data_IF_643456145851
#
_entry.id   IF_643456145851
#
_cell.length_a   1.000
_cell.length_b   1.000
_cell.length_c   1.000
_cell.angle_alpha   90.00
_cell.angle_beta   90.00
_cell.angle_gamma   90.00
#
_symmetry.space_group_name_H-M   'P 1'
#
loop_
_entity.id
_entity.type
_entity.pdbx_description
1 polymer ?
#
# COMPACT_ATOMS: atom_id res chain seq x y z
N UNK A 1 -13.38 19.54 18.67
CA UNK A 1 -12.63 19.91 18.79
C UNK A 1 -11.62 19.72 17.48
N UNK A 2 -11.17 20.64 16.95
CA UNK A 2 -10.59 20.48 15.65
C UNK A 2 -9.05 20.62 16.02
N UNK A 3 -8.65 19.69 15.05
CA UNK A 3 -6.77 20.31 14.77
C UNK A 3 -6.58 18.77 13.26
N UNK A 4 -6.61 20.15 12.12
CA UNK A 4 -5.57 19.19 10.96
C UNK A 4 -4.59 18.83 11.15
N UNK A 5 -3.87 17.99 10.39
CA UNK A 5 -2.89 18.39 9.77
C UNK A 5 -2.69 17.65 8.24
N UNK A 6 -3.25 18.22 6.81
CA UNK A 6 -3.34 18.29 5.66
C UNK A 6 -1.26 18.36 5.03
N UNK A 7 -1.16 17.50 5.86
CA UNK A 7 0.81 17.33 4.77
C UNK A 7 0.92 15.44 4.35
N UNK A 8 0.38 15.13 3.32
CA UNK A 8 0.93 14.43 2.93
C UNK A 8 -0.09 13.72 1.23
N UNK A 9 0.16 14.70 0.47
CA UNK A 9 0.21 14.78 -0.83
C UNK A 9 1.24 15.77 -1.56
N UNK A 10 2.44 15.61 -1.61
CA UNK A 10 3.44 15.64 -2.46
C UNK A 10 3.37 14.67 -3.71
N UNK A 11 2.71 15.22 -4.71
CA UNK A 11 3.32 14.67 -6.18
C UNK A 11 4.58 14.65 -6.21
N UNK A 12 4.92 12.83 -6.85
CA UNK A 12 6.31 12.87 -8.09
C UNK A 12 5.68 14.10 -9.45
N UNK A 13 5.81 15.00 -9.37
CA UNK A 13 5.56 15.63 -11.19
C UNK A 13 7.45 16.37 -10.94
N UNK A 14 7.49 15.41 -12.38
CA UNK A 14 8.79 15.73 -12.95
C UNK A 14 9.53 17.38 -13.00
N UNK A 15 10.31 17.26 -12.92
CA UNK A 15 10.97 18.50 -13.07
C UNK A 15 11.17 18.89 -14.26
N UNK A 16 10.94 19.89 -14.24
CA UNK A 16 10.44 21.09 -15.92
C UNK A 16 10.41 22.15 -15.35
N UNK A 17 11.74 22.52 -15.47
CA UNK A 17 12.07 23.73 -16.27
C UNK A 17 11.07 25.11 -16.60
N UNK A 18 11.44 26.22 -16.25
CA UNK A 18 10.79 27.55 -16.66
C UNK A 18 9.56 27.87 -17.12
N UNK A 19 8.37 28.55 -16.92
CA UNK A 19 8.24 29.13 -18.03
C UNK A 19 7.30 29.73 -16.80
N UNK A 20 7.39 30.79 -16.24
CA UNK A 20 6.56 31.78 -15.12
C UNK A 20 6.19 32.82 -16.39
N UNK A 21 5.15 32.44 -16.69
CA UNK A 21 3.38 33.37 -17.68
C UNK A 21 2.66 32.57 -18.61
N UNK A 22 1.71 31.31 -18.09
CA UNK A 22 0.32 31.24 -18.49
C UNK A 22 -0.70 30.97 -17.35
N UNK A 23 -1.06 32.37 -16.68
CA UNK A 23 -2.77 32.95 -17.79
C UNK A 23 -4.01 31.62 -17.94
N UNK A 24 -4.70 31.45 -16.82
CA UNK A 24 -5.35 31.92 -16.23
C UNK A 24 -7.05 31.36 -17.52
N UNK A 25 -6.16 30.33 -18.13
CA UNK A 25 -7.23 29.47 -19.53
C UNK A 25 -7.61 28.49 -19.26
N UNK A 26 -7.50 27.66 -17.76
CA UNK A 26 -8.22 26.22 -17.58
C UNK A 26 -9.32 26.27 -17.02
N UNK A 27 -10.25 27.25 -16.93
CA UNK A 27 -11.18 26.74 -15.72
C UNK A 27 -12.69 26.17 -16.50
N UNK A 28 -12.68 25.66 -17.44
CA UNK A 28 -13.79 25.36 -18.21
C UNK A 28 -13.59 24.21 -19.12
N UNK A 29 -13.96 22.82 -18.53
CA UNK A 29 -13.56 21.86 -19.59
C UNK A 29 -12.79 20.74 -19.94
N UNK A 30 -12.42 20.24 -18.86
CA UNK A 30 -11.37 18.88 -19.12
C UNK A 30 -10.93 18.15 -18.03
N UNK A 31 -11.81 17.98 -16.96
CA UNK A 31 -11.36 17.13 -15.85
C UNK A 31 -11.70 15.81 -16.62
N UNK A 32 -10.86 15.10 -17.15
CA UNK A 32 -11.24 13.64 -17.48
C UNK A 32 -10.35 13.29 -16.34
N UNK A 33 -11.48 13.32 -15.24
CA UNK A 33 -11.56 12.77 -13.61
C UNK A 33 -10.91 11.21 -14.35
N UNK A 34 -9.63 10.19 -14.29
CA UNK A 34 -10.07 8.85 -15.09
C UNK A 34 -11.03 8.27 -14.23
N UNK A 35 -11.46 7.93 -15.00
CA UNK A 35 -12.27 6.45 -14.84
C UNK A 35 -11.21 5.57 -14.19
N UNK A 36 -11.48 5.13 -13.18
CA UNK A 36 -10.54 4.10 -12.65
C UNK A 36 -11.67 3.00 -13.20
N UNK A 37 -11.33 2.45 -14.19
CA UNK A 37 -11.74 1.55 -14.43
C UNK A 37 -11.69 0.31 -13.25
N UNK A 38 -12.95 0.14 -12.50
CA UNK A 38 -13.16 -1.07 -12.19
C UNK A 38 -12.52 -2.11 -12.53
N UNK A 39 -11.50 -2.49 -12.87
CA UNK A 39 -10.76 -4.11 -13.41
C UNK A 39 -11.27 -5.16 -12.03
N UNK A 40 -12.48 -6.01 -12.48
CA UNK A 40 -12.68 -6.80 -11.82
C UNK A 40 -11.54 -7.66 -11.36
N UNK A 41 -11.18 -8.01 -10.02
CA UNK A 41 -9.96 -8.35 -9.31
C UNK A 41 -10.00 -9.81 -9.62
N UNK A 42 -8.94 -10.44 -9.74
CA UNK A 42 -8.65 -11.95 -9.97
C UNK A 42 -9.65 -12.91 -9.40
N UNK A 43 -9.69 -11.94 -7.75
CA UNK A 43 -10.95 -13.32 -6.93
C UNK A 43 -12.38 -12.80 -7.02
N UNK A 44 -12.84 -11.49 -7.65
CA UNK A 44 -13.98 -12.12 -8.15
C UNK A 44 -14.47 -12.18 -9.78
N UNK A 45 -13.44 -12.64 -10.18
CA UNK A 45 -13.54 -13.53 -11.57
C UNK A 45 -13.52 -15.22 -10.95
N UNK A 46 -12.70 -15.24 -10.04
CA UNK A 46 -13.04 -16.84 -9.06
C UNK A 46 -14.05 -16.44 -8.35
N UNK A 47 -14.98 -16.18 -7.55
CA UNK A 47 -15.99 -16.29 -7.78
C UNK A 47 -16.90 -16.88 -8.31
N UNK A 48 -17.00 -15.28 -9.39
CA UNK A 48 -17.77 -15.67 -10.76
C UNK A 48 -18.04 -17.08 -11.29
N UNK A 49 -16.65 -17.57 -11.62
CA UNK A 49 -16.08 -19.11 -12.04
C UNK A 49 -17.07 -19.88 -10.83
N UNK A 50 -16.87 -19.96 -9.77
CA UNK A 50 -17.55 -20.55 -8.72
C UNK A 50 -19.31 -20.47 -9.04
N UNK A 51 -19.95 -19.01 -9.06
CA UNK A 51 -20.99 -19.27 -8.99
C UNK A 51 -21.71 -19.59 -10.63
N UNK A 52 -20.95 -19.35 -11.35
CA UNK A 52 -21.30 -20.23 -13.20
C UNK A 52 -21.57 -21.08 -12.95
N UNK A 53 -20.79 -22.01 -12.15
CA UNK A 53 -20.23 -23.81 -12.73
C UNK A 53 -21.50 -24.10 -11.23
N UNK A 54 -22.07 -23.47 -10.29
CA UNK A 54 -23.46 -23.73 -9.13
C UNK A 54 -24.24 -23.94 -10.49
N UNK A 55 -24.45 -22.43 -10.60
CA UNK A 55 -26.19 -22.03 -11.55
C UNK A 55 -25.92 -23.25 -12.88
N UNK A 56 -24.84 -23.69 -13.37
CA UNK A 56 -24.88 -24.26 -14.24
C UNK A 56 -25.31 -25.81 -14.04
N UNK A 57 -24.99 -26.51 -12.75
CA UNK A 57 -25.19 -27.28 -12.13
C UNK A 57 -26.66 -27.59 -11.61
N UNK A 58 -27.30 -26.49 -11.08
CA UNK A 58 -28.53 -26.11 -10.50
C UNK A 58 -29.44 -25.95 -11.76
N UNK A 59 -29.20 -25.89 -13.21
CA UNK A 59 -29.81 -25.76 -14.43
C UNK A 59 -29.74 -27.04 -14.90
N UNK A 60 -29.02 -27.95 -14.60
CA UNK A 60 -29.08 -29.14 -15.07
C UNK A 60 -29.77 -30.13 -14.13
N UNK A 61 -29.67 -30.11 -12.65
CA UNK A 61 -30.06 -30.84 -11.84
C UNK A 61 -31.85 -30.75 -11.58
N UNK A 62 -32.52 -29.23 -11.73
CA UNK A 62 -33.68 -28.94 -11.49
C UNK A 62 -35.13 -29.58 -12.65
N UNK A 63 -34.58 -29.75 -14.00
CA UNK A 63 -34.79 -30.24 -15.04
C UNK A 63 -35.17 -32.05 -14.80
N UNK A 64 -33.62 -32.31 -14.29
CA UNK A 64 -33.29 -33.97 -14.21
C UNK A 64 -35.06 -33.87 -13.08
N UNK A 65 -34.72 -33.11 -12.27
CA UNK A 65 -35.61 -33.45 -10.72
C UNK A 65 -37.12 -33.17 -11.03
N UNK A 66 -37.63 -32.44 -11.94
CA UNK A 66 -38.80 -32.11 -12.57
C UNK A 66 -39.34 -33.18 -13.56
N UNK A 67 -38.63 -33.81 -14.20
CA UNK A 67 -38.73 -35.12 -15.22
C UNK A 67 -38.63 -36.05 -14.23
N UNK A 68 -38.32 -36.40 -13.20
CA UNK A 68 -37.99 -37.53 -12.74
C UNK A 68 -39.32 -38.09 -11.53
N UNK A 69 -39.65 -36.67 -10.81
CA UNK A 69 -40.97 -36.63 -10.40
C UNK A 69 -42.30 -36.34 -10.90
N UNK A 70 -41.79 -35.34 -12.36
CA UNK A 70 -43.11 -35.79 -13.18
C UNK A 70 -43.40 -37.21 -13.64
N UNK A 71 -42.78 -37.74 -14.39
CA UNK A 71 -43.11 -38.96 -14.57
C UNK A 71 -43.37 -40.05 -13.43
N UNK A 72 -42.68 -40.17 -12.43
CA UNK A 72 -42.97 -40.93 -11.33
C UNK A 72 -44.19 -40.79 -10.29
N UNK A 73 -44.86 -39.46 -10.28
CA UNK A 73 -46.03 -39.22 -9.70
C UNK A 73 -46.83 -38.62 -10.86
N UNK A 74 -46.70 -38.21 -11.72
CA UNK A 74 -47.97 -37.99 -13.00
C UNK A 74 -48.57 -36.13 -12.61
N UNK A 75 -48.41 -36.05 -11.23
CA UNK A 75 -48.30 -34.66 -10.53
C UNK A 75 -47.16 -33.47 -11.26
N UNK A 76 -47.55 -32.72 -11.94
CA UNK A 76 -46.35 -31.65 -12.69
C UNK A 76 -46.80 -30.77 -12.00
N UNK A 77 -47.40 -30.27 -11.42
CA UNK A 77 -47.89 -28.97 -9.82
C UNK A 77 -47.10 -29.65 -9.09
N UNK A 78 -47.29 -30.53 -8.69
CA UNK A 78 -46.36 -30.93 -7.25
C UNK A 78 -44.48 -31.22 -7.82
N UNK A 79 -44.43 -31.57 -8.68
CA UNK A 79 -43.47 -31.67 -9.50
C UNK A 79 -42.64 -30.38 -9.67
N UNK A 80 -43.36 -29.30 -9.86
CA UNK A 80 -42.57 -28.33 -10.06
C UNK A 80 -42.60 -27.42 -8.83
N UNK A 81 -43.27 -27.54 -7.87
CA UNK A 81 -43.03 -27.33 -6.30
C UNK A 81 -41.71 -27.82 -5.69
N UNK A 82 -41.52 -28.85 -6.04
CA UNK A 82 -40.61 -29.79 -5.72
C UNK A 82 -39.32 -29.31 -5.74
N UNK A 83 -39.43 -29.41 -7.47
CA UNK A 83 -38.30 -28.96 -8.26
C UNK A 83 -37.71 -27.38 -7.78
N UNK A 84 -38.85 -26.65 -7.61
CA UNK A 84 -38.32 -25.01 -6.90
C UNK A 84 -37.57 -25.09 -5.66
N UNK A 85 -38.22 -25.94 -4.49
CA UNK A 85 -38.05 -26.14 -3.18
C UNK A 85 -36.45 -26.48 -3.56
N UNK A 86 -35.68 -27.28 -4.43
CA UNK A 86 -34.57 -27.91 -4.57
C UNK A 86 -33.72 -26.24 -5.26
N UNK A 87 -33.89 -25.60 -6.26
CA UNK A 87 -33.58 -24.59 -6.67
C UNK A 87 -33.32 -23.89 -5.65
N UNK A 88 -33.95 -23.36 -4.38
CA UNK A 88 -33.91 -22.26 -4.19
C UNK A 88 -33.22 -23.04 -3.13
N UNK A 89 -32.82 -24.13 -2.39
CA UNK A 89 -32.01 -24.47 -1.30
C UNK A 89 -30.41 -24.77 -2.22
N UNK A 90 -29.96 -24.95 -3.51
CA UNK A 90 -28.87 -24.92 -3.80
C UNK A 90 -28.46 -23.28 -4.34
N UNK A 91 -29.13 -22.02 -4.06
CA UNK A 91 -28.51 -20.96 -4.51
C UNK A 91 -27.57 -20.44 -3.29
N UNK A 92 -26.71 -20.34 -4.39
CA UNK A 92 -24.86 -20.19 -3.78
C UNK A 92 -25.16 -18.29 -3.20
N UNK A 93 -26.28 -17.86 -2.12
CA UNK A 93 -26.24 -17.00 -1.62
C UNK A 93 -25.55 -16.82 -0.86
N UNK A 94 -25.28 -17.76 0.26
CA UNK A 94 -24.04 -17.42 1.49
C UNK A 94 -22.36 -17.45 0.93
N UNK A 95 -22.28 -17.61 0.08
CA UNK A 95 -20.65 -17.26 -0.27
C UNK A 95 -20.56 -16.03 -0.74
N UNK A 96 -20.64 -15.38 -1.60
CA UNK A 96 -20.65 -13.51 -1.16
C UNK A 96 -20.43 -13.07 0.16
N UNK A 97 -21.55 -13.71 0.66
CA UNK A 97 -21.89 -13.26 2.17
C UNK A 97 -20.67 -13.58 3.01
N UNK A 98 -20.47 -14.62 3.42
CA UNK A 98 -18.94 -15.28 4.15
C UNK A 98 -17.72 -14.37 3.77
N UNK A 99 -17.57 -14.25 2.39
CA UNK A 99 -16.25 -13.94 1.74
C UNK A 99 -16.19 -12.18 2.55
N UNK A 100 -17.57 -11.32 2.06
CA UNK A 100 -17.14 -10.15 2.39
C UNK A 100 -16.76 -9.69 3.81
N UNK A 101 -17.47 -10.82 4.73
CA UNK A 101 -17.36 -10.54 6.19
C UNK A 101 -15.93 -11.29 6.46
N UNK A 102 -15.52 -12.11 6.16
CA UNK A 102 -13.71 -12.40 6.59
C UNK A 102 -12.72 -11.93 6.02
N UNK A 103 -13.23 -10.70 4.60
CA UNK A 103 -12.32 -9.81 4.12
C UNK A 103 -12.26 -8.81 5.36
N UNK A 104 -13.51 -8.00 5.69
CA UNK A 104 -13.74 -7.17 6.40
C UNK A 104 -12.90 -7.01 7.81
N UNK A 105 -13.42 -8.37 8.44
CA UNK A 105 -12.87 -8.90 9.83
C UNK A 105 -11.49 -8.67 9.54
N UNK A 106 -10.59 -9.20 8.45
CA UNK A 106 -9.35 -9.14 7.91
C UNK A 106 -8.62 -7.68 7.86
N UNK A 107 -9.43 -6.95 7.00
CA UNK A 107 -9.30 -5.91 6.88
C UNK A 107 -8.81 -4.62 8.42
N UNK A 108 -10.25 -4.97 9.56
CA UNK A 108 -9.59 -4.86 10.80
C UNK A 108 -8.66 -5.56 11.41
N UNK A 109 -8.41 -6.58 11.30
CA UNK A 109 -7.02 -7.12 11.97
C UNK A 109 -5.92 -6.11 11.64
N UNK A 110 -5.91 -6.29 10.27
CA UNK A 110 -4.64 -5.44 9.52
C UNK A 110 -4.39 -3.84 10.09
N UNK A 111 -5.91 -3.29 9.82
CA UNK A 111 -5.64 -1.79 10.93
C UNK A 111 -5.04 -1.94 12.12
N UNK A 112 -5.90 -2.49 12.86
CA UNK A 112 -4.48 -2.72 14.44
C UNK A 112 -2.99 -3.20 14.21
N UNK A 113 -2.77 -3.79 13.44
CA UNK A 113 -1.60 -4.04 13.15
C UNK A 113 -0.78 -2.62 12.23
N UNK A 114 -0.94 -1.70 12.15
CA UNK A 114 -1.36 -0.15 11.48
C UNK A 114 -0.76 -0.46 10.05
N UNK A 115 -2.02 -1.25 9.77
CA UNK A 115 -2.28 -1.10 8.11
C UNK A 115 -3.11 -0.67 7.77
N UNK A 116 -3.39 0.47 6.59
CA UNK A 116 -4.31 1.02 6.10
C UNK A 116 -4.57 0.49 5.53
N UNK A 117 -6.01 -0.38 5.02
CA UNK A 117 -6.10 -0.58 3.75
C UNK A 117 -7.62 -0.17 3.20
N UNK A 118 -7.39 0.42 2.50
CA UNK A 118 -8.52 1.41 1.45
C UNK A 118 -9.72 0.56 0.64
N UNK A 119 -9.28 -0.79 0.17
CA UNK A 119 -10.03 -1.14 -0.58
C UNK A 119 -9.96 -2.98 -0.12
N UNK A 120 -11.37 -3.43 0.19
CA UNK A 120 -10.92 -5.15 0.72
C UNK A 120 -10.43 -5.91 -0.72
N UNK A 121 -10.76 -5.39 -1.92
CA UNK A 121 -9.72 -6.08 -2.72
C UNK A 121 -8.15 -6.15 -2.57
N UNK A 122 -7.55 -5.19 -2.08
CA UNK A 122 -6.29 -4.90 -1.89
C UNK A 122 -5.68 -6.15 -0.91
N UNK A 123 -6.50 -6.75 0.04
CA UNK A 123 -6.04 -7.35 0.97
C UNK A 123 -6.11 -9.09 0.46
N UNK A 124 -6.47 -9.41 -0.52
CA UNK A 124 -6.68 -10.33 -1.43
C UNK A 124 -5.58 -10.45 -2.42
N UNK A 125 -5.37 -9.29 -3.29
CA UNK A 125 -4.21 -9.50 -4.10
C UNK A 125 -3.00 -9.90 -3.20
N UNK A 126 -2.85 -8.76 -1.86
CA UNK A 126 -1.48 -9.02 -0.91
C UNK A 126 -1.43 -10.25 -0.60
N UNK A 127 -2.08 -11.08 -0.27
CA UNK A 127 -2.71 -12.76 0.05
C UNK A 127 -1.92 -13.64 -1.38
N UNK A 128 -2.05 -13.56 -2.63
CA UNK A 128 -2.11 -13.70 -3.24
C UNK A 128 -0.54 -13.04 -4.55
N UNK A 129 0.27 -12.17 -3.77
CA UNK A 129 1.49 -11.93 -4.20
C UNK A 129 2.42 -12.80 -4.02
N UNK A 130 3.09 -12.80 -5.17
CA UNK A 130 4.76 -13.92 -5.00
C UNK A 130 5.63 -12.80 -5.17
N UNK A 131 5.80 -11.34 -5.29
CA UNK A 131 7.11 -10.01 -5.65
C UNK A 131 6.35 -8.57 -5.13
N UNK A 132 6.74 -8.49 -4.37
CA UNK A 132 6.85 -7.58 -3.13
C UNK A 132 7.81 -6.71 -3.86
N UNK A 133 7.65 -5.49 -4.79
CA UNK A 133 8.63 -4.38 -4.99
C UNK A 133 8.38 -3.52 -3.70
N UNK A 134 9.38 -3.17 -3.25
CA UNK A 134 9.37 -2.25 -2.39
C UNK A 134 10.26 -0.86 -2.46
N UNK A 135 10.45 0.16 -2.46
CA UNK A 135 10.84 1.26 -3.14
C UNK A 135 12.40 1.63 -1.22
N UNK A 136 13.22 1.82 -2.19
CA UNK A 136 14.43 2.16 -0.99
C UNK A 136 14.38 2.90 -0.06
N UNK A 137 14.18 4.10 -0.39
CA UNK A 137 13.85 5.17 0.28
C UNK A 137 12.85 5.83 0.77
N UNK A 138 12.33 5.81 2.02
CA UNK A 138 11.76 5.85 3.39
C UNK A 138 10.68 4.73 3.51
N UNK A 139 11.20 3.47 2.98
CA UNK A 139 10.58 2.24 3.13
C UNK A 139 11.72 1.34 3.89
N UNK A 140 12.63 1.51 2.81
CA UNK A 140 14.14 0.09 3.98
C UNK A 140 14.79 1.20 4.34
N UNK A 141 15.08 2.25 4.04
CA UNK A 141 16.06 2.99 4.65
C UNK A 141 15.31 4.39 5.67
N UNK A 142 15.75 4.78 6.83
CA UNK A 142 15.08 5.13 7.84
C UNK A 142 15.44 6.50 7.88
N UNK A 143 15.90 7.42 6.56
CA UNK A 143 15.87 8.83 6.08
C UNK A 143 16.42 9.24 6.88
N UNK A 144 17.93 7.99 7.95
CA UNK A 144 18.31 8.80 9.17
C UNK A 144 19.95 8.29 8.37
N UNK A 145 20.48 9.32 8.30
CA UNK A 145 22.49 9.42 8.06
C UNK A 145 23.17 8.72 9.20
N UNK A 146 23.79 8.25 9.45
CA UNK A 146 25.04 8.07 10.56
C UNK A 146 26.20 7.69 10.20
N UNK A 147 26.99 8.90 10.94
CA UNK A 147 28.29 8.58 10.85
C UNK A 147 29.31 7.60 10.89
N UNK A 148 29.66 6.30 10.04
CA UNK A 148 30.36 5.49 10.63
C UNK A 148 31.55 5.65 10.67
N UNK A 149 32.72 6.10 9.87
CA UNK A 149 34.05 6.11 9.60
C UNK A 149 34.35 7.82 9.12
N UNK A 150 35.57 8.16 9.53
CA UNK A 150 35.60 9.43 9.26
C UNK A 150 37.79 9.36 8.34
N UNK A 151 37.73 9.06 7.11
CA UNK A 151 39.21 8.84 6.92
C UNK A 151 39.46 10.09 6.07
N UNK A 152 41.12 9.86 6.15
CA UNK A 152 41.55 10.67 5.21
C UNK A 152 41.95 10.46 3.81
N UNK A 153 42.32 11.15 2.90
CA UNK A 153 43.09 10.68 0.62
C UNK A 153 43.64 9.38 1.40
N UNK A 154 43.96 8.77 2.53
CA UNK A 154 44.62 7.56 2.25
C UNK A 154 44.22 6.34 3.24
N UNK A 155 42.84 6.56 3.79
CA UNK A 155 41.66 5.19 3.92
C UNK A 155 41.98 4.98 5.61
N UNK A 156 43.25 5.89 6.08
CA UNK A 156 43.25 6.07 7.86
C UNK A 156 42.15 6.98 8.49
N UNK A 157 41.61 6.14 9.71
CA UNK A 157 40.78 7.34 10.40
C UNK A 157 41.68 8.59 11.16
N UNK A 158 40.99 9.38 10.75
CA UNK A 158 41.65 11.22 10.87
C UNK A 158 40.84 11.92 11.88
N UNK A 159 40.98 11.86 12.69
CA UNK A 159 40.20 13.61 13.86
C UNK A 159 40.70 14.71 13.10
N UNK A 160 41.48 15.17 12.51
CA UNK A 160 41.61 16.29 11.55
C UNK A 160 40.41 16.21 10.78
N UNK A 161 39.87 15.19 9.76
CA UNK A 161 39.14 15.60 9.25
C UNK A 161 37.47 15.57 9.93
N UNK A 162 37.44 14.58 10.83
CA UNK A 162 36.12 14.53 11.62
C UNK A 162 35.98 16.23 12.22
N UNK A 163 37.10 16.83 12.40
CA UNK A 163 36.70 18.21 13.34
C UNK A 163 36.32 18.72 12.35
N UNK A 164 36.89 19.20 11.75
CA UNK A 164 36.84 20.25 9.76
C UNK A 164 35.08 20.15 9.59
N UNK A 165 35.01 18.50 9.56
CA UNK A 165 33.18 18.09 9.43
C UNK A 165 32.81 18.77 10.23
N UNK A 166 32.98 18.72 11.80
CA UNK A 166 32.03 18.88 12.73
C UNK A 166 31.77 20.56 12.84
N UNK A 167 33.22 21.07 12.98
CA UNK A 167 33.06 23.12 12.60
C UNK A 167 32.25 23.40 11.53
N UNK A 168 32.17 22.90 10.34
CA UNK A 168 31.37 23.18 9.40
C UNK A 168 29.79 22.67 9.29
N UNK A 169 29.86 21.82 10.11
CA UNK A 169 28.23 21.37 10.72
C UNK A 169 27.91 22.20 11.69
N UNK A 170 28.09 22.40 12.42
CA UNK A 170 28.26 23.05 13.82
C UNK A 170 27.82 25.08 13.67
N UNK A 171 28.80 25.22 12.49
CA UNK A 171 28.51 27.01 12.72
C UNK A 171 27.65 27.39 10.85
N UNK A 172 27.12 25.77 10.56
CA UNK A 172 25.96 26.00 9.05
C UNK A 172 24.56 26.63 9.36
N UNK A 173 24.73 27.80 9.28
CA UNK A 173 23.01 28.43 9.69
C UNK A 173 22.18 28.67 8.17
N UNK A 174 22.44 27.65 7.40
CA UNK A 174 21.61 27.63 6.44
C UNK A 174 20.46 26.60 6.56
N UNK A 175 20.53 25.47 5.54
CA UNK A 175 19.62 24.40 5.57
C UNK A 175 19.84 23.26 6.52
N UNK A 176 19.62 22.54 7.34
CA UNK A 176 19.88 21.54 7.75
C UNK A 176 19.57 20.46 7.19
N UNK A 177 21.02 19.58 6.81
CA UNK A 177 21.39 18.35 5.83
C UNK A 177 21.42 17.31 6.88
N UNK A 178 21.11 16.29 6.61
CA UNK A 178 20.71 15.04 7.36
C UNK A 178 22.01 14.87 6.98
N UNK A 179 23.22 14.85 6.44
CA UNK A 179 24.81 14.78 6.81
C UNK A 179 25.18 15.83 7.92
N UNK A 180 24.71 16.68 8.21
CA UNK A 180 25.59 17.89 9.12
C UNK A 180 24.70 16.90 10.73
N UNK A 181 23.29 16.78 10.57
CA UNK A 181 22.93 16.06 11.86
C UNK A 181 23.75 14.93 11.83
N UNK A 182 24.22 13.94 11.08
CA UNK A 182 25.37 12.85 11.49
C UNK A 182 26.09 13.13 11.70
N UNK A 183 26.62 14.27 11.31
CA UNK A 183 28.21 14.83 12.03
C UNK A 183 27.99 15.11 13.59
N UNK A 184 26.85 15.90 13.68
CA UNK A 184 26.97 16.69 14.68
C UNK A 184 26.33 15.64 15.97
N UNK A 185 25.71 14.41 15.50
CA UNK A 185 25.24 13.05 16.59
C UNK A 185 26.44 12.25 17.00
N UNK A 186 27.17 11.89 15.80
CA UNK A 186 28.34 11.50 15.65
C UNK A 186 29.54 11.54 16.68
N UNK A 187 29.65 12.64 17.12
CA UNK A 187 30.67 13.26 17.82
C UNK A 187 30.16 13.84 19.18
N UNK A 188 30.91 13.41 20.34
CA UNK A 188 30.48 13.82 21.72
C UNK A 188 31.29 15.39 21.29
N UNK A 189 30.90 16.62 22.17
CA UNK A 189 31.38 17.78 21.82
C UNK A 189 32.32 18.03 22.89
N UNK A 190 32.80 17.47 23.84
CA UNK A 190 33.99 17.46 24.61
C UNK A 190 35.41 17.20 23.79
N UNK A 191 35.06 15.57 22.99
CA UNK A 191 36.01 14.99 21.96
C UNK A 191 36.37 15.99 20.78
N UNK A 192 35.52 16.39 20.40
CA UNK A 192 35.39 17.67 19.55
C UNK A 192 36.35 18.72 19.58
N UNK A 193 36.30 19.03 21.32
CA UNK A 193 36.95 20.48 22.01
C UNK A 193 38.15 19.80 22.34
N UNK A 194 38.14 17.99 22.32
CA UNK A 194 39.68 17.69 23.09
C UNK A 194 40.36 17.57 21.75
N UNK A 195 39.77 17.66 20.71
CA UNK A 195 40.73 17.38 19.18
C UNK A 195 41.31 18.67 19.09
N UNK A 196 40.73 19.77 18.94
CA UNK A 196 41.23 21.28 18.65
C UNK A 196 41.96 21.70 19.37
N UNK A 197 41.91 21.27 20.70
CA UNK A 197 43.32 21.61 21.84
C UNK A 197 44.39 20.58 21.19
N UNK A 198 44.41 19.28 20.87
CA UNK A 198 45.87 18.78 20.30
C UNK A 198 46.25 18.70 19.21
N UNK A 199 45.50 19.81 18.21
CA UNK A 199 46.19 20.48 17.14
C UNK A 199 46.54 21.69 17.24
N UNK A 200 46.23 22.33 18.48
CA UNK A 200 47.04 23.46 18.69
C UNK A 200 48.25 23.69 18.96
N UNK A 201 48.73 22.37 19.78
CA UNK A 201 49.72 21.89 20.31
C UNK A 201 50.62 21.31 19.52
N UNK A 202 51.04 21.08 18.42
CA UNK A 202 51.48 20.63 17.49
C UNK A 202 51.75 21.32 15.84
#
# INVERSE_FOLDING_TARGET
>A
MLYGDERSKRNGAGHRDGDRRRHLVWSIGGTRLGTRENEQNAFQKGISRVSMLLIRFMLVMAPIVLIINGYTKGDWWEAALFALSVAVGLTPEMLPMIVTSTLARGAVKLSKQKVIVKHLDAIQNFGAMDILCTDKTGTLTQDKIVLENHTDISGKPCGHVLHCAWLNSHYQTGLKNLLDTAVLEGVDETDARQLSGRLAEN
#
